data_IF_801590035693
#
_entry.id   IF_801590035693
#
_cell.length_a   1.000
_cell.length_b   1.000
_cell.length_c   1.000
_cell.angle_alpha   90.00
_cell.angle_beta   90.00
_cell.angle_gamma   90.00
#
_symmetry.space_group_name_H-M   'P 1'
#
loop_
_entity.id
_entity.type
_entity.pdbx_description
1 polymer ?
#
# COMPACT_ATOMS: atom_id res chain seq x y z
N UNK A 1 25.61 40.88 43.00
CA UNK A 1 25.22 39.91 41.50
C UNK A 1 24.75 38.80 42.03
N UNK A 2 24.37 38.31 43.10
CA UNK A 2 23.98 36.96 43.47
C UNK A 2 22.02 36.33 43.07
N UNK A 3 21.80 37.76 43.37
CA UNK A 3 19.84 37.30 43.35
C UNK A 3 19.53 37.41 41.74
N UNK A 4 20.73 37.80 40.68
CA UNK A 4 20.04 37.72 39.19
C UNK A 4 20.23 36.75 38.56
N UNK A 5 21.32 35.60 39.12
CA UNK A 5 21.90 34.53 38.69
C UNK A 5 20.85 33.54 39.69
N UNK A 6 20.24 33.95 40.58
CA UNK A 6 19.17 32.82 40.72
C UNK A 6 18.23 32.13 40.04
N UNK A 7 17.33 33.72 39.86
CA UNK A 7 16.22 34.10 38.83
C UNK A 7 16.55 33.29 37.62
N UNK A 8 18.09 33.36 36.93
CA UNK A 8 17.89 32.90 35.41
C UNK A 8 18.15 31.09 35.87
N UNK A 9 18.04 30.18 36.40
CA UNK A 9 18.37 29.28 37.01
C UNK A 9 17.05 28.67 36.89
N UNK A 10 16.29 29.73 37.96
CA UNK A 10 14.38 29.10 37.71
C UNK A 10 13.85 29.39 36.19
N UNK A 11 14.16 31.01 35.73
CA UNK A 11 13.63 30.35 34.56
C UNK A 11 13.87 29.26 33.11
N UNK A 12 15.10 28.99 33.79
CA UNK A 12 15.59 27.78 32.45
C UNK A 12 14.98 26.74 33.20
N UNK A 13 14.93 25.98 34.66
CA UNK A 13 13.79 24.52 35.08
C UNK A 13 13.00 24.94 34.06
N UNK A 14 12.10 26.06 34.28
CA UNK A 14 10.54 25.93 34.07
C UNK A 14 10.18 26.04 32.11
N UNK A 15 11.22 26.25 31.57
CA UNK A 15 11.08 25.95 30.12
C UNK A 15 11.21 24.38 29.68
N UNK A 16 12.19 23.96 30.79
CA UNK A 16 12.56 22.41 30.35
C UNK A 16 11.37 21.31 30.66
N UNK A 17 10.38 22.02 31.73
CA UNK A 17 9.32 21.64 32.06
C UNK A 17 8.16 21.12 31.39
N UNK A 18 8.42 22.45 29.85
CA UNK A 18 6.90 22.19 29.22
C UNK A 18 7.15 21.38 27.70
N UNK A 19 8.11 20.61 28.03
CA UNK A 19 8.11 19.53 26.37
C UNK A 19 7.70 18.32 27.24
N UNK A 20 8.01 17.93 28.87
CA UNK A 20 7.50 16.45 29.17
C UNK A 20 5.85 16.58 28.64
N UNK A 21 5.95 15.52 27.67
CA UNK A 21 4.71 15.10 27.05
C UNK A 21 3.82 14.56 28.49
N UNK A 22 2.87 14.98 28.33
CA UNK A 22 1.23 14.54 29.76
C UNK A 22 1.13 13.43 29.59
N UNK A 23 1.51 12.31 29.54
CA UNK A 23 1.35 11.44 29.65
C UNK A 23 0.01 10.26 30.44
N UNK A 24 -0.91 10.30 30.22
CA UNK A 24 -1.55 9.85 30.93
C UNK A 24 -1.70 8.50 31.48
N UNK A 25 -1.51 8.64 33.11
CA UNK A 25 -1.07 7.22 33.77
C UNK A 25 -2.14 5.75 33.23
N UNK A 26 -1.56 5.17 32.65
CA UNK A 26 -1.57 4.00 32.16
C UNK A 26 -1.98 3.77 30.81
N UNK A 27 -2.34 4.93 30.16
CA UNK A 27 -2.64 4.72 28.78
C UNK A 27 -1.03 4.76 27.53
N UNK A 28 -0.95 3.90 27.12
CA UNK A 28 -0.11 3.34 26.07
C UNK A 28 -0.09 4.36 24.87
N UNK A 29 0.33 5.64 24.49
CA UNK A 29 0.20 5.99 23.34
C UNK A 29 1.21 5.66 21.91
N UNK A 30 0.27 5.52 20.97
CA UNK A 30 1.09 4.91 19.83
C UNK A 30 1.12 6.12 18.69
N UNK A 31 1.99 6.20 17.97
CA UNK A 31 2.08 6.93 17.07
C UNK A 31 1.93 6.09 15.52
N UNK A 32 1.40 6.42 14.97
CA UNK A 32 0.72 6.10 13.59
C UNK A 32 1.25 7.21 12.54
N UNK A 33 2.06 6.60 10.98
CA UNK A 33 2.36 7.23 10.13
C UNK A 33 2.11 6.79 8.79
N UNK A 34 1.20 7.84 8.56
CA UNK A 34 1.20 6.94 6.17
C UNK A 34 1.43 8.48 5.55
N UNK A 35 1.54 8.33 4.45
CA UNK A 35 1.95 8.97 3.26
C UNK A 35 0.40 9.64 2.97
N UNK A 36 -0.74 9.45 3.04
CA UNK A 36 -1.77 9.58 2.77
C UNK A 36 -2.48 10.43 3.12
N UNK A 37 -3.44 11.39 2.92
CA UNK A 37 -4.51 12.63 3.65
C UNK A 37 -5.60 11.56 4.47
N UNK A 38 -5.93 12.54 5.71
CA UNK A 38 -7.01 11.55 6.29
C UNK A 38 -8.07 11.31 5.44
N UNK A 39 -8.49 11.88 4.41
CA UNK A 39 -9.83 11.02 3.85
C UNK A 39 -9.42 10.46 2.60
N UNK A 40 -8.42 10.08 2.49
CA UNK A 40 -7.92 8.75 1.89
C UNK A 40 -8.85 7.62 1.81
N UNK A 41 -9.38 6.74 0.79
CA UNK A 41 -9.43 5.43 1.42
C UNK A 41 -9.28 4.19 2.90
N UNK A 42 -7.86 4.56 2.25
CA UNK A 42 -6.90 3.82 3.12
C UNK A 42 -6.65 4.53 4.54
N UNK A 43 -6.65 5.67 4.34
CA UNK A 43 -6.84 6.96 6.06
C UNK A 43 -8.47 6.70 6.68
N UNK A 44 -9.34 6.24 5.64
CA UNK A 44 -10.86 5.94 6.48
C UNK A 44 -10.37 4.77 7.06
N UNK A 45 -10.24 3.64 6.44
CA UNK A 45 -10.38 2.44 6.90
C UNK A 45 -9.02 2.16 7.81
N UNK A 46 -7.96 3.15 8.34
CA UNK A 46 -7.47 3.58 9.31
C UNK A 46 -8.08 3.72 10.43
N UNK A 47 -8.79 5.74 10.43
CA UNK A 47 -9.81 5.49 11.63
C UNK A 47 -10.48 4.82 12.09
N UNK A 48 -10.82 4.37 11.05
CA UNK A 48 -12.01 2.92 11.89
C UNK A 48 -11.29 1.71 12.88
N UNK A 49 -10.11 1.23 12.15
CA UNK A 49 -9.70 0.79 13.12
C UNK A 49 -8.51 1.35 14.08
N UNK A 50 -8.21 2.58 13.95
CA UNK A 50 -8.22 3.23 15.27
C UNK A 50 -8.84 3.29 16.91
N UNK A 51 -10.41 3.57 16.07
CA UNK A 51 -11.51 3.41 16.93
C UNK A 51 -11.71 2.34 17.64
N UNK A 52 -11.45 1.37 16.84
CA UNK A 52 -11.67 0.05 17.94
C UNK A 52 -10.85 -0.63 18.38
N UNK A 53 -9.33 -0.49 18.24
CA UNK A 53 -8.35 -0.32 19.25
C UNK A 53 -8.47 0.37 20.46
N UNK A 54 -8.95 1.79 20.24
CA UNK A 54 -8.77 2.65 21.70
C UNK A 54 -10.31 2.34 22.36
N UNK A 55 -11.52 1.66 21.55
CA UNK A 55 -12.66 1.40 22.14
C UNK A 55 -12.43 -0.19 23.36
N UNK A 56 -11.99 -1.07 22.19
CA UNK A 56 -11.33 -2.61 22.68
C UNK A 56 -10.72 -2.42 23.27
N UNK A 57 -9.71 -1.42 23.72
CA UNK A 57 -8.37 -1.35 24.78
C UNK A 57 -9.25 -0.62 26.08
N UNK A 58 -10.38 -0.60 26.44
CA UNK A 58 -10.97 0.64 27.20
C UNK A 58 -10.12 1.96 27.68
N UNK A 59 -9.16 2.14 26.74
CA UNK A 59 -8.36 3.60 26.43
C UNK A 59 -6.92 3.09 26.96
N UNK A 60 -6.68 1.94 26.96
CA UNK A 60 -5.40 1.84 27.65
C UNK A 60 -4.15 1.91 26.37
N UNK A 61 -4.86 1.61 25.15
CA UNK A 61 -4.42 2.11 24.03
C UNK A 61 -4.47 3.34 23.37
N UNK A 62 -4.10 4.38 22.73
CA UNK A 62 -4.39 5.28 21.91
C UNK A 62 -3.21 5.26 20.98
N UNK A 63 -3.76 5.76 19.56
CA UNK A 63 -3.43 5.77 18.44
C UNK A 63 -3.45 7.09 18.07
N UNK A 64 -2.16 7.67 17.58
CA UNK A 64 -2.18 9.39 17.26
C UNK A 64 -1.59 9.30 15.80
N UNK A 65 -2.61 9.72 14.99
CA UNK A 65 -1.83 9.73 13.42
C UNK A 65 -1.18 10.94 13.04
N UNK A 66 -0.54 10.61 12.40
CA UNK A 66 0.27 11.34 11.53
C UNK A 66 0.39 11.30 9.60
N UNK A 67 -0.42 12.22 9.43
CA UNK A 67 -1.25 12.43 8.26
C UNK A 67 -0.27 12.73 7.15
N UNK A 68 -0.12 12.59 5.43
CA UNK A 68 0.31 13.49 4.63
C UNK A 68 1.57 12.98 4.47
N UNK A 69 2.71 12.25 5.05
CA UNK A 69 4.48 11.90 4.80
C UNK A 69 4.87 12.87 5.72
N UNK A 70 4.30 13.16 6.84
CA UNK A 70 4.88 14.30 7.83
C UNK A 70 5.97 13.14 8.39
N UNK A 71 6.14 11.83 8.81
CA UNK A 71 7.23 11.19 9.78
C UNK A 71 7.53 10.05 8.77
N UNK A 72 6.84 9.44 7.75
CA UNK A 72 7.55 8.30 7.01
C UNK A 72 7.34 8.14 5.90
N UNK A 73 8.12 8.27 5.17
CA UNK A 73 8.73 8.83 3.35
C UNK A 73 8.02 7.44 3.00
N UNK A 74 7.93 7.31 1.31
CA UNK A 74 7.13 6.01 1.13
C UNK A 74 8.22 4.93 0.63
N UNK A 75 9.51 5.13 0.45
CA UNK A 75 10.44 4.10 0.18
C UNK A 75 11.19 3.97 1.20
N UNK A 76 11.27 4.69 2.05
CA UNK A 76 12.21 3.86 3.28
C UNK A 76 11.17 3.92 4.47
N UNK A 77 9.99 3.64 4.20
CA UNK A 77 8.95 3.47 5.51
C UNK A 77 9.55 2.25 6.87
N UNK A 78 10.14 0.98 5.99
CA UNK A 78 10.24 -0.40 6.83
C UNK A 78 11.63 0.03 7.68
N UNK A 79 12.16 1.14 6.73
CA UNK A 79 13.91 0.92 7.59
C UNK A 79 13.72 1.82 8.91
N UNK A 80 12.56 3.71 8.49
CA UNK A 80 12.04 4.49 9.73
C UNK A 80 11.50 3.47 10.72
N UNK A 81 10.45 3.32 10.21
CA UNK A 81 9.91 2.61 11.16
C UNK A 81 10.86 1.27 12.13
N UNK A 82 11.08 0.13 11.72
CA UNK A 82 12.58 -0.20 12.63
C UNK A 82 13.43 0.63 13.71
N UNK A 83 13.69 1.78 13.32
CA UNK A 83 14.18 2.57 13.71
C UNK A 83 13.69 3.70 14.76
N UNK A 84 12.03 3.40 15.05
CA UNK A 84 10.91 4.07 15.78
C UNK A 84 10.82 5.47 15.20
N UNK A 85 10.79 5.49 14.49
CA UNK A 85 10.29 6.92 13.67
C UNK A 85 9.25 7.10 14.10
N UNK A 86 7.83 6.22 13.85
CA UNK A 86 6.92 5.76 14.28
C UNK A 86 6.97 4.81 15.03
N UNK A 87 5.94 4.83 16.20
CA UNK A 87 5.48 3.39 16.21
C UNK A 87 4.86 2.19 14.99
N UNK A 88 3.84 2.61 14.75
CA UNK A 88 2.87 2.44 13.60
C UNK A 88 3.19 2.90 11.93
N UNK A 89 3.24 2.43 11.10
CA UNK A 89 3.21 3.17 10.17
C UNK A 89 2.98 2.31 8.83
N UNK A 90 2.33 3.07 7.81
CA UNK A 90 2.19 2.24 6.50
C UNK A 90 3.79 1.86 5.65
N UNK A 91 3.87 0.39 5.43
CA UNK A 91 5.13 0.29 5.17
C UNK A 91 4.79 0.44 3.42
N UNK A 92 5.39 0.40 2.58
CA UNK A 92 5.42 0.24 1.51
C UNK A 92 6.46 -0.64 0.54
N UNK A 93 7.00 -2.15 0.76
CA UNK A 93 7.49 -3.29 0.42
C UNK A 93 8.02 -2.88 -1.04
N UNK A 94 6.63 -2.69 -2.08
CA UNK A 94 7.27 -2.41 -3.43
C UNK A 94 7.92 -1.17 -4.06
N UNK A 95 8.15 0.02 -2.94
CA UNK A 95 9.17 0.81 -3.16
C UNK A 95 10.95 0.14 -2.56
N UNK A 96 11.17 -0.27 -1.58
CA UNK A 96 12.20 -0.32 -1.06
C UNK A 96 12.82 -1.46 -2.25
N UNK A 97 14.71 -0.68 -2.57
CA UNK A 97 15.32 -0.69 -3.66
C UNK A 97 15.88 -2.13 -3.10
N UNK A 98 16.27 -2.56 -2.29
CA UNK A 98 16.99 -3.97 -1.51
C UNK A 98 16.93 -4.60 -0.30
N UNK A 99 16.61 -5.78 -0.48
CA UNK A 99 16.65 -6.64 0.89
C UNK A 99 14.76 -7.05 0.87
N UNK A 100 13.97 -6.89 0.12
CA UNK A 100 12.52 -7.38 -0.19
C UNK A 100 12.27 -7.68 -1.50
N UNK A 101 12.76 -8.86 -1.47
CA UNK A 101 12.90 -9.18 -3.13
C UNK A 101 11.80 -10.40 -3.49
N UNK A 102 10.94 -11.68 -2.40
CA UNK A 102 9.87 -11.62 -2.90
C UNK A 102 8.43 -11.29 -2.84
N UNK A 103 8.57 -10.06 -1.71
CA UNK A 103 7.25 -9.34 -1.10
C UNK A 103 6.83 -8.25 -2.21
N UNK A 104 8.58 -7.60 -3.13
CA UNK A 104 7.98 -6.91 -3.95
C UNK A 104 7.47 -7.59 -5.35
N UNK A 105 8.45 -8.61 -5.57
CA UNK A 105 7.79 -9.66 -6.98
C UNK A 105 6.73 -10.25 -6.86
N UNK A 106 6.36 -10.50 -5.33
CA UNK A 106 4.69 -11.24 -5.58
C UNK A 106 3.84 -11.08 -5.62
N UNK A 107 3.70 -9.15 -5.94
CA UNK A 107 3.07 -8.17 -5.85
C UNK A 107 2.15 -8.40 -7.36
N UNK A 108 2.88 -9.06 -8.41
CA UNK A 108 2.81 -9.47 -9.68
C UNK A 108 1.86 -10.95 -9.90
N UNK A 109 1.78 -11.45 -8.76
CA UNK A 109 0.96 -13.14 -8.91
C UNK A 109 -0.47 -13.42 -8.69
N UNK A 110 -1.13 -11.54 -9.33
CA UNK A 110 -2.36 -11.67 -8.35
C UNK A 110 -3.56 -11.57 -9.99
N UNK A 111 -2.91 -12.35 -10.51
CA UNK A 111 -3.68 -12.78 -12.00
C UNK A 111 -5.11 -13.21 -11.51
N UNK A 112 -6.23 -13.04 -11.61
CA UNK A 112 -7.43 -13.31 -11.19
C UNK A 112 -8.01 -13.07 -10.03
N UNK A 113 -6.70 -12.47 -9.03
CA UNK A 113 -7.88 -12.16 -7.71
C UNK A 113 -8.10 -10.63 -7.64
N UNK A 114 -9.80 -10.46 -8.03
CA UNK A 114 -9.90 -8.99 -8.30
C UNK A 114 -10.86 -8.26 -7.60
N UNK A 115 -10.96 -8.99 -6.18
CA UNK A 115 -11.61 -8.20 -5.08
C UNK A 115 -10.60 -8.10 -4.02
N UNK A 116 -10.39 -7.50 -3.27
CA UNK A 116 -9.51 -6.99 -1.73
C UNK A 116 -9.94 -8.61 -1.18
N UNK A 117 -10.91 -8.86 -0.56
CA UNK A 117 -10.63 -10.17 -0.02
C UNK A 117 -9.85 -11.68 -1.00
N UNK A 118 -10.35 -11.92 -2.10
CA UNK A 118 -9.20 -12.44 -3.10
C UNK A 118 -7.71 -12.44 -2.73
N UNK A 119 -7.80 -10.80 -2.93
CA UNK A 119 -6.35 -10.62 -2.81
C UNK A 119 -5.71 -10.75 -1.43
N UNK A 120 -6.48 -10.31 -0.04
CA UNK A 120 -5.95 -10.65 0.98
C UNK A 120 -5.61 -12.54 1.19
N UNK A 121 -6.75 -13.47 0.99
CA UNK A 121 -6.78 -14.53 0.67
C UNK A 121 -5.58 -14.97 0.34
N UNK A 122 -5.30 -14.82 -0.99
CA UNK A 122 -4.02 -14.94 -2.11
C UNK A 122 -2.79 -14.86 -1.60
N UNK A 123 -2.40 -13.75 -0.81
CA UNK A 123 -1.44 -13.12 -0.04
C UNK A 123 -0.81 -13.76 1.16
N UNK A 124 -2.13 -14.55 1.85
CA UNK A 124 -2.02 -15.59 3.09
C UNK A 124 -1.44 -17.30 2.76
N UNK A 125 -1.86 -17.49 1.35
CA UNK A 125 -1.45 -18.84 0.83
C UNK A 125 -0.03 -18.61 0.42
N UNK A 126 0.45 -17.70 -0.12
CA UNK A 126 1.63 -17.58 -0.48
C UNK A 126 2.34 -17.03 0.34
N UNK A 127 2.30 -16.24 1.78
CA UNK A 127 2.69 -16.36 3.24
C UNK A 127 3.09 -17.32 3.57
N UNK A 128 2.08 -18.41 3.77
CA UNK A 128 2.60 -19.58 4.40
C UNK A 128 3.34 -21.16 3.69
N UNK A 129 3.44 -20.13 2.71
CA UNK A 129 4.28 -21.53 1.84
C UNK A 129 5.86 -21.03 1.41
N UNK A 130 6.12 -20.14 2.16
CA UNK A 130 7.37 -19.45 2.24
C UNK A 130 7.91 -18.40 3.72
N UNK A 131 9.00 -19.18 4.29
CA UNK A 131 9.74 -18.43 5.71
C UNK A 131 10.45 -16.89 4.95
N UNK A 132 10.63 -17.02 3.85
CA UNK A 132 10.90 -15.66 3.11
C UNK A 132 10.29 -15.09 3.48
N UNK A 133 9.18 -14.55 3.50
CA UNK A 133 8.09 -12.76 4.09
C UNK A 133 8.70 -12.53 5.40
N UNK A 134 8.46 -13.45 6.22
CA UNK A 134 9.32 -13.49 7.07
C UNK A 134 10.85 -12.86 7.85
N UNK A 135 11.47 -13.64 7.02
CA UNK A 135 12.70 -12.62 6.97
C UNK A 135 13.19 -11.77 6.34
N UNK A 136 12.32 -11.28 4.94
CA UNK A 136 12.20 -9.70 4.71
C UNK A 136 11.63 -8.83 5.02
N UNK A 137 10.66 -9.08 6.21
CA UNK A 137 9.79 -8.57 7.41
C UNK A 137 10.99 -8.25 8.83
N UNK A 138 12.00 -8.97 8.88
CA UNK A 138 12.42 -8.98 10.23
C UNK A 138 12.50 -7.51 11.13
N UNK A 139 12.25 -7.58 12.38
CA UNK A 139 12.25 -6.60 12.81
C UNK A 139 11.25 -5.33 13.00
N UNK A 140 9.66 -6.14 12.02
CA UNK A 140 8.65 -5.48 12.26
C UNK A 140 7.38 -6.40 12.64
N UNK A 141 6.49 -6.06 13.20
CA UNK A 141 5.22 -6.97 13.23
C UNK A 141 4.19 -6.68 12.15
N UNK A 142 3.65 -7.05 11.55
CA UNK A 142 2.60 -6.72 10.45
C UNK A 142 1.23 -6.72 11.33
N UNK A 143 0.33 -6.19 11.30
CA UNK A 143 -0.84 -5.57 11.79
C UNK A 143 -1.60 -5.81 10.76
N UNK A 144 -1.40 -5.24 9.32
CA UNK A 144 -2.56 -5.51 8.30
C UNK A 144 -2.08 -5.75 6.81
N UNK A 145 -2.95 -6.77 6.36
CA UNK A 145 -2.21 -6.73 4.83
C UNK A 145 -3.39 -6.21 4.16
N UNK A 146 -2.61 -5.17 3.03
CA UNK A 146 -3.13 -4.24 1.87
C UNK A 146 -3.77 -4.55 0.93
N UNK A 147 -4.63 -4.57 0.05
CA UNK A 147 -4.98 -5.23 -1.61
C UNK A 147 -5.84 -3.48 -1.82
N UNK A 148 -6.17 -3.88 -2.94
CA UNK A 148 -7.49 -2.93 -3.84
C UNK A 148 -8.09 -2.75 -4.57
N UNK A 149 -8.60 -1.85 -4.94
CA UNK A 149 -9.69 -2.02 -6.45
C UNK A 149 -8.14 -2.07 -7.56
N UNK A 150 -9.02 -2.54 -8.55
CA UNK A 150 -7.61 -2.98 -9.75
C UNK A 150 -7.59 -1.80 -10.49
N UNK A 151 -6.64 -1.44 -10.75
CA UNK A 151 -6.23 -0.53 -11.34
C UNK A 151 -6.60 -0.56 -13.21
N UNK A 152 -6.86 0.63 -14.15
CA UNK A 152 -6.72 0.98 -14.96
C UNK A 152 -5.65 1.81 -15.66
N UNK A 153 -5.55 2.04 -17.06
CA UNK A 153 -4.54 3.22 -17.07
C UNK A 153 -5.12 4.60 -17.28
N UNK A 154 -5.13 5.77 -16.65
CA UNK A 154 -5.07 7.14 -16.69
C UNK A 154 -4.00 8.09 -17.82
N UNK A 155 -4.19 8.56 -18.64
CA UNK A 155 -3.71 9.49 -19.50
C UNK A 155 -4.15 10.94 -19.69
N UNK A 156 -3.20 11.49 -19.39
CA UNK A 156 -3.39 12.83 -19.91
C UNK A 156 -3.67 13.53 -20.86
N UNK A 157 -3.50 13.55 -22.24
CA UNK A 157 -4.13 13.91 -23.75
C UNK A 157 -4.27 12.82 -24.58
N UNK A 158 -3.92 11.59 -24.26
CA UNK A 158 -3.94 10.77 -25.30
C UNK A 158 -4.61 9.33 -24.83
N UNK A 159 -6.01 9.03 -25.34
CA UNK A 159 -7.02 7.84 -24.86
C UNK A 159 -5.94 6.89 -25.40
N UNK A 160 -6.17 5.20 -24.93
CA UNK A 160 -5.66 4.42 -25.15
C UNK A 160 -6.66 3.45 -25.28
N UNK A 161 -6.96 3.22 -26.83
CA UNK A 161 -7.96 1.86 -27.44
C UNK A 161 -7.48 0.13 -27.69
N UNK A 162 -6.13 0.69 -27.43
CA UNK A 162 -5.25 -0.46 -28.44
C UNK A 162 -4.41 -0.84 -27.61
N UNK A 163 -3.32 -1.98 -27.05
CA UNK A 163 -2.39 -2.13 -26.33
C UNK A 163 -0.86 -1.27 -27.38
N UNK A 164 -1.18 -0.94 -28.51
CA UNK A 164 -0.10 -0.70 -29.33
C UNK A 164 -0.31 0.91 -29.11
N UNK A 165 -1.37 1.67 -28.77
CA UNK A 165 -1.71 3.36 -27.52
C UNK A 165 -0.32 3.45 -26.66
N UNK A 166 0.10 2.08 -26.05
CA UNK A 166 0.37 2.36 -24.76
C UNK A 166 2.15 3.33 -25.24
N UNK A 167 2.29 2.63 -26.60
CA UNK A 167 3.79 2.77 -27.21
C UNK A 167 4.13 4.44 -27.10
N UNK A 168 5.71 4.36 -26.63
CA UNK A 168 6.32 5.49 -26.22
C UNK A 168 5.66 6.84 -25.41
N UNK A 169 4.47 6.04 -24.91
CA UNK A 169 4.28 6.29 -23.55
C UNK A 169 4.83 6.55 -22.18
N UNK A 170 4.90 7.64 -21.63
CA UNK A 170 5.89 7.72 -20.48
C UNK A 170 4.98 7.71 -19.26
N UNK A 171 4.60 6.08 -18.59
CA UNK A 171 4.06 5.72 -17.96
C UNK A 171 4.19 5.52 -16.25
N UNK A 172 3.88 6.05 -15.39
CA UNK A 172 4.21 5.73 -14.28
C UNK A 172 3.54 4.88 -13.71
N UNK A 173 4.31 3.58 -13.53
CA UNK A 173 3.46 2.10 -12.67
C UNK A 173 4.44 1.62 -11.63
N UNK A 174 3.70 0.43 -11.07
CA UNK A 174 4.82 -0.22 -9.77
C UNK A 174 5.28 -0.93 -10.50
N UNK A 175 6.37 -1.20 -9.97
CA UNK A 175 7.55 -2.11 -10.53
C UNK A 175 7.38 -3.14 -11.01
N UNK A 176 6.44 -4.20 -10.59
CA UNK A 176 6.27 -5.68 -11.35
C UNK A 176 5.68 -5.45 -12.67
N UNK A 177 5.00 -4.59 -13.39
CA UNK A 177 4.44 -4.12 -14.26
C UNK A 177 5.29 -3.38 -14.90
N UNK A 178 6.72 -2.92 -14.65
CA UNK A 178 7.84 -2.09 -15.52
C UNK A 178 8.00 -3.16 -17.03
N UNK A 179 8.59 -4.26 -16.80
CA UNK A 179 8.99 -5.39 -17.88
C UNK A 179 7.50 -5.71 -18.83
N UNK A 180 6.21 -5.57 -18.36
CA UNK A 180 5.46 -5.80 -19.26
C UNK A 180 4.76 -4.41 -20.09
N UNK A 181 5.17 -3.41 -19.78
CA UNK A 181 4.75 -2.15 -19.94
C UNK A 181 5.97 -1.70 -21.42
N UNK A 182 7.02 -2.13 -20.93
CA UNK A 182 7.90 -1.81 -21.55
C UNK A 182 8.15 -2.46 -22.98
N UNK A 183 7.70 -4.40 -22.69
CA UNK A 183 7.57 -5.01 -23.77
C UNK A 183 6.07 -4.72 -24.48
N UNK A 184 5.31 -3.72 -24.02
CA UNK A 184 4.37 -3.23 -25.20
C UNK A 184 4.57 -1.71 -25.36
N UNK A 185 5.96 -1.43 -25.85
CA UNK A 185 6.65 -0.50 -26.32
C UNK A 185 5.98 1.09 -25.61
N UNK A 186 6.19 1.36 -24.04
CA UNK A 186 5.84 1.79 -23.39
C UNK A 186 7.21 2.16 -22.72
N UNK A 187 7.02 3.47 -22.15
CA UNK A 187 8.84 4.15 -21.09
C UNK A 187 8.10 4.43 -19.60
N UNK A 188 7.94 2.74 -19.34
CA UNK A 188 7.22 3.06 -17.86
C UNK A 188 8.37 3.38 -16.86
N UNK A 189 8.29 4.17 -15.49
CA UNK A 189 9.19 4.38 -14.73
C UNK A 189 7.69 4.34 -13.48
N UNK A 190 9.01 4.04 -12.27
CA UNK A 190 8.13 3.54 -10.77
C UNK A 190 9.03 5.06 -9.85
N UNK A 191 7.39 5.30 -9.50
CA UNK A 191 7.80 6.80 -8.02
C UNK A 191 6.56 6.53 -7.32
N UNK A 192 6.84 7.27 -5.91
CA UNK A 192 5.84 7.27 -5.18
C UNK A 192 4.51 7.59 -5.39
N UNK A 193 3.11 7.56 -5.24
CA UNK A 193 2.40 7.94 -5.47
C UNK A 193 1.97 9.34 -5.33
N UNK A 194 2.31 9.60 -3.99
CA UNK A 194 2.48 11.29 -3.09
C UNK A 194 3.11 12.15 -4.93
N UNK A 195 3.35 11.65 -5.31
CA UNK A 195 4.11 12.47 -6.54
C UNK A 195 4.15 12.66 -7.79
N UNK A 196 3.14 11.59 -8.20
CA UNK A 196 2.33 11.46 -9.20
C UNK A 196 1.60 12.94 -9.61
N UNK A 197 0.50 13.20 -9.38
CA UNK A 197 0.17 14.21 -9.00
C UNK A 197 0.90 15.79 -9.94
N UNK A 198 2.07 15.86 -8.99
CA UNK A 198 2.93 16.87 -9.84
C UNK A 198 3.67 16.32 -11.41
N UNK A 199 3.76 15.16 -10.83
CA UNK A 199 4.26 14.81 -13.10
C UNK A 199 3.33 14.73 -13.58
N UNK A 200 2.67 14.28 -13.20
CA UNK A 200 1.49 14.56 -14.42
C UNK A 200 1.01 15.77 -14.89
N UNK A 201 0.80 16.89 -13.84
CA UNK A 201 0.62 18.36 -13.97
C UNK A 201 1.97 18.98 -14.80
N UNK A 202 2.71 18.91 -14.67
CA UNK A 202 4.02 19.59 -15.02
C UNK A 202 4.52 18.32 -16.71
N UNK A 203 3.50 17.17 -16.93
CA UNK A 203 4.24 16.33 -18.37
C UNK A 203 5.21 15.75 -18.17
N UNK A 204 5.69 15.51 -17.09
CA UNK A 204 6.91 14.54 -16.89
C UNK A 204 6.59 13.19 -17.08
N UNK A 205 5.46 12.73 -16.88
CA UNK A 205 4.57 11.68 -17.35
C UNK A 205 3.61 11.79 -18.21
N UNK A 206 3.33 10.70 -18.93
CA UNK A 206 2.13 10.79 -19.89
C UNK A 206 1.00 10.32 -19.31
N UNK A 207 1.14 9.59 -18.11
CA UNK A 207 -0.26 8.57 -17.57
C UNK A 207 0.23 7.58 -16.05
N UNK A 208 -0.56 7.21 -15.74
CA UNK A 208 -0.20 6.50 -14.55
C UNK A 208 -1.16 4.88 -14.61
N UNK A 209 -0.75 3.79 -14.34
CA UNK A 209 -1.58 2.72 -13.78
C UNK A 209 -2.24 3.44 -12.72
N UNK A 210 -3.33 3.30 -12.23
CA UNK A 210 -3.75 3.49 -11.46
C UNK A 210 -5.34 3.14 -11.01
N UNK A 211 -5.99 3.03 -9.47
CA UNK A 211 -6.99 2.58 -9.56
C UNK A 211 -8.09 4.00 -9.44
N UNK A 212 -9.30 3.82 -10.38
CA UNK A 212 -10.24 5.14 -10.31
C UNK A 212 -10.65 5.88 -9.37
N UNK A 213 -10.33 5.41 -8.08
CA UNK A 213 -10.34 6.02 -6.59
C UNK A 213 -9.38 7.20 -6.74
N UNK A 214 -8.49 7.32 -7.53
CA UNK A 214 -7.41 8.17 -7.22
C UNK A 214 -7.89 9.82 -8.67
N UNK A 215 -8.85 9.51 -8.52
CA UNK A 215 -9.16 10.87 -9.34
C UNK A 215 -10.10 11.86 -8.25
N UNK A 216 -10.75 10.68 -7.26
CA UNK A 216 -10.87 12.01 -6.14
C UNK A 216 -9.52 11.90 -5.05
N UNK A 217 -9.28 10.98 -4.72
CA UNK A 217 -8.22 10.76 -3.43
C UNK A 217 -7.25 11.12 -3.24
N UNK A 218 -6.53 11.52 -4.87
CA UNK A 218 -4.88 12.28 -5.70
C UNK A 218 -5.35 12.96 -6.36
N UNK A 219 -6.74 13.62 -6.65
CA UNK A 219 -6.89 15.18 -7.52
C UNK A 219 -6.84 14.38 -8.83
N UNK A 220 -6.58 13.23 -9.42
CA UNK A 220 -6.04 13.24 -10.73
C UNK A 220 -7.22 13.03 -11.81
N UNK A 221 -8.25 13.69 -11.48
CA UNK A 221 -9.13 14.51 -12.24
C UNK A 221 -8.91 16.13 -12.84
N UNK A 222 -8.22 16.29 -12.11
CA UNK A 222 -7.48 17.90 -12.38
C UNK A 222 -6.23 17.52 -13.37
N UNK A 223 -5.82 16.99 -13.84
CA UNK A 223 -4.62 16.72 -14.49
C UNK A 223 -4.41 15.66 -15.97
N UNK A 224 -5.47 15.01 -15.63
CA UNK A 224 -5.70 13.71 -16.84
C UNK A 224 -6.87 13.91 -17.27
N UNK A 225 -6.94 13.58 -18.65
CA UNK A 225 -7.89 13.77 -19.44
C UNK A 225 -8.93 12.42 -19.78
N UNK A 226 -8.34 11.52 -19.49
CA UNK A 226 -8.86 9.90 -20.39
C UNK A 226 -7.98 8.80 -19.17
N UNK A 227 -9.54 7.85 -19.07
CA UNK A 227 -8.95 6.89 -18.49
C UNK A 227 -9.27 5.52 -19.18
N UNK A 228 -8.59 4.50 -18.83
CA UNK A 228 -9.10 3.10 -20.06
C UNK A 228 -9.04 1.52 -18.58
N UNK A 229 -10.43 1.47 -19.05
CA UNK A 229 -10.68 0.26 -17.87
C UNK A 229 -10.14 -0.91 -18.31
N UNK A 230 -8.34 -0.99 -18.47
CA UNK A 230 -7.67 -2.36 -18.32
C UNK A 230 -7.37 -2.38 -16.96
N UNK A 231 -8.35 -4.13 -16.83
CA UNK A 231 -8.35 -4.40 -15.72
C UNK A 231 -6.57 -4.96 -15.34
N UNK A 232 -5.76 -4.32 -14.70
CA UNK A 232 -4.56 -4.58 -14.15
C UNK A 232 -4.20 -5.53 -12.97
N UNK A 233 -4.20 -6.41 -12.88
CA UNK A 233 -3.88 -6.94 -11.63
C UNK A 233 -3.68 -6.62 -10.95
N UNK A 234 -3.70 -6.57 -9.34
CA UNK A 234 -3.37 -5.62 -8.00
C UNK A 234 -2.61 -6.58 -7.33
N UNK A 235 -1.34 -6.48 -6.34
CA UNK A 235 -1.12 -7.55 -5.50
C UNK A 235 -1.45 -6.64 -4.31
N UNK A 236 -1.78 -7.86 -2.36
CA UNK A 236 -1.45 -7.11 -1.74
C UNK A 236 -0.36 -7.43 -1.19
N UNK A 237 0.00 -7.00 -0.15
CA UNK A 237 1.60 -6.73 0.94
C UNK A 237 1.21 -6.17 2.21
N UNK A 238 1.93 -6.50 2.98
CA UNK A 238 1.88 -6.09 4.48
C UNK A 238 2.32 -4.53 4.54
N UNK A 239 0.89 -3.57 4.56
CA UNK A 239 0.66 -2.63 4.82
C UNK A 239 1.51 -1.85 5.95
N UNK A 240 0.51 -2.82 7.05
CA UNK A 240 0.43 -1.88 8.45
C UNK A 240 1.16 -2.72 9.15
N UNK A 241 2.55 -2.13 9.71
CA UNK A 241 3.41 -2.67 10.78
C UNK A 241 3.69 -2.04 11.48
N UNK A 242 4.15 -2.38 12.96
CA UNK A 242 4.71 -1.75 13.90
C UNK A 242 6.24 -2.55 14.00
N UNK A 243 7.24 -1.33 14.73
CA UNK A 243 8.58 -1.99 15.11
C UNK A 243 8.18 -3.35 15.94
N UNK A 244 8.89 -4.45 16.11
CA UNK A 244 9.35 -5.68 16.72
C UNK A 244 9.73 -5.06 18.25
N UNK A 245 10.21 -4.39 18.50
CA UNK A 245 10.69 -3.72 19.47
C UNK A 245 9.77 -2.97 20.42
N UNK A 246 8.35 -2.13 19.51
CA UNK A 246 7.48 -1.41 20.10
C UNK A 246 6.16 -3.04 20.60
N UNK A 247 6.42 -3.29 19.58
CA UNK A 247 5.71 -4.69 19.92
C UNK A 247 5.49 -5.85 21.10
N UNK A 248 7.01 -6.12 21.19
CA UNK A 248 7.30 -6.62 21.99
C UNK A 248 7.36 -5.83 24.00
N UNK A 249 7.19 -4.20 23.91
CA UNK A 249 7.17 -3.49 24.95
C UNK A 249 5.74 -3.00 25.46
N UNK A 250 4.41 -4.22 24.45
CA UNK A 250 3.67 -3.99 24.97
C UNK A 250 2.52 -5.24 25.54
N UNK A 251 1.54 -5.02 26.19
CA UNK A 251 1.51 -5.97 27.41
C UNK A 251 0.65 -6.71 26.36
N UNK A 252 0.67 -8.28 27.24
CA UNK A 252 -0.27 -9.30 26.30
C UNK A 252 -1.92 -8.77 25.93
N UNK A 253 -2.66 -8.21 27.06
CA UNK A 253 -3.30 -7.78 26.33
C UNK A 253 -3.35 -6.91 25.35
N UNK A 254 -2.83 -5.71 25.50
CA UNK A 254 -2.70 -4.95 24.42
C UNK A 254 -2.66 -5.40 23.02
N UNK A 255 -1.44 -6.17 22.77
CA UNK A 255 -1.29 -7.04 21.95
C UNK A 255 -2.40 -7.71 21.28
N UNK A 256 -3.22 -8.56 22.33
CA UNK A 256 -4.53 -9.20 21.80
C UNK A 256 -5.62 -8.24 21.18
N UNK A 257 -5.26 -7.22 21.58
CA UNK A 257 -6.20 -6.05 20.94
C UNK A 257 -5.85 -5.93 19.39
N UNK A 258 -4.71 -5.50 19.33
CA UNK A 258 -3.94 -5.05 18.11
C UNK A 258 -4.30 -6.66 17.39
N UNK A 259 -4.32 -7.35 17.47
CA UNK A 259 -4.48 -8.67 16.78
C UNK A 259 -6.00 -8.81 16.32
N UNK A 260 -6.63 -8.39 16.94
CA UNK A 260 -8.35 -8.68 17.04
C UNK A 260 -8.26 -7.77 15.92
N UNK A 261 -8.12 -6.67 16.09
CA UNK A 261 -8.19 -5.31 15.31
C UNK A 261 -7.88 -5.36 13.87
N UNK A 262 -6.54 -6.62 13.47
CA UNK A 262 -6.84 -6.83 11.86
C UNK A 262 -7.54 -7.27 11.07
N UNK A 263 -8.49 -7.94 11.62
CA UNK A 263 -9.83 -7.96 10.38
C UNK A 263 -10.86 -6.98 10.84
N UNK A 264 -10.92 -6.22 11.56
CA UNK A 264 -11.57 -4.92 11.47
C UNK A 264 -10.77 -4.16 10.61
N UNK A 265 -9.65 -3.85 10.48
CA UNK A 265 -9.32 -3.09 9.60
C UNK A 265 -9.15 -3.64 7.52
N UNK A 266 -8.78 -4.78 7.76
CA UNK A 266 -8.84 -5.53 6.60
C UNK A 266 -10.66 -5.42 6.05
N UNK A 267 -11.70 -5.68 6.75
CA UNK A 267 -12.90 -5.40 6.26
C UNK A 267 -13.21 -4.00 6.21
N UNK A 268 -13.14 -2.90 6.94
CA UNK A 268 -13.13 -1.52 6.65
C UNK A 268 -12.07 -1.40 5.57
N UNK A 269 -11.40 -1.80 4.97
CA UNK A 269 -10.60 -1.29 3.60
C UNK A 269 -11.31 -1.84 2.20
N UNK A 270 -11.78 -3.27 2.81
CA UNK A 270 -12.58 -3.95 1.33
C UNK A 270 -13.61 -2.64 1.03
N UNK A 271 -14.58 -2.16 2.17
CA UNK A 271 -15.93 -1.52 2.51
C UNK A 271 -15.12 -0.13 1.85
N UNK A 272 -13.63 0.65 2.70
CA UNK A 272 -14.13 2.14 1.82
C UNK A 272 -13.03 2.06 0.25
N UNK A 273 -12.38 0.99 -0.05
CA UNK A 273 -11.72 0.59 -0.99
C UNK A 273 -13.26 0.73 -2.10
N UNK A 274 -14.26 0.29 -1.97
CA UNK A 274 -15.42 0.18 -3.20
C UNK A 274 -16.16 1.51 -3.07
N UNK A 275 -16.17 2.15 -1.55
CA UNK A 275 -16.43 3.69 -1.46
C UNK A 275 -15.49 4.70 -2.23
N UNK A 276 -14.23 4.34 -2.41
CA UNK A 276 -13.39 5.62 -3.12
C UNK A 276 -13.06 5.22 -4.40
N UNK A 277 -13.82 4.00 -5.12
CA UNK A 277 -14.03 3.53 -6.72
C UNK A 277 -15.35 4.62 -6.72
N UNK A 278 -16.37 4.77 -5.83
CA UNK A 278 -17.72 5.31 -6.37
C UNK A 278 -17.26 7.12 -6.10
N UNK A 279 -16.54 7.53 -5.17
CA UNK A 279 -16.21 8.69 -5.18
C UNK A 279 -15.30 9.20 -6.50
N UNK A 280 -14.57 7.97 -6.99
CA UNK A 280 -13.84 8.37 -8.21
C UNK A 280 -14.06 8.53 -9.40
N UNK A 281 -15.26 7.52 -9.44
CA UNK A 281 -16.03 7.77 -10.74
C UNK A 281 -17.03 8.64 -11.14
N UNK A 282 -17.28 9.60 -9.59
CA UNK A 282 -17.95 10.76 -9.96
C UNK A 282 -17.09 11.93 -10.01
N UNK A 283 -15.84 12.03 -9.61
CA UNK A 283 -14.92 12.92 -9.44
C UNK A 283 -14.20 13.25 -10.96
N UNK A 284 -14.25 11.70 -11.36
CA UNK A 284 -14.21 11.57 -13.36
C UNK A 284 -15.20 12.39 -13.97
N UNK A 285 -16.32 12.16 -13.85
CA UNK A 285 -17.37 12.92 -14.42
C UNK A 285 -17.54 14.53 -14.10
N UNK A 286 -17.10 14.70 -12.86
CA UNK A 286 -17.10 16.06 -12.72
C UNK A 286 -16.10 16.78 -13.42
N UNK A 287 -15.01 16.00 -13.50
CA UNK A 287 -13.40 16.56 -13.89
C UNK A 287 -13.59 16.16 -15.65
N UNK A 288 -14.85 15.88 -16.17
CA UNK A 288 -14.71 15.45 -17.77
C UNK A 288 -13.87 14.49 -18.61
N UNK A 289 -13.40 13.15 -17.49
CA UNK A 289 -12.46 12.51 -17.91
C UNK A 289 -13.41 11.63 -18.95
N UNK A 290 -12.77 11.24 -19.71
CA UNK A 290 -13.73 10.16 -20.70
C UNK A 290 -12.50 9.08 -20.65
N UNK A 291 -13.82 8.09 -20.03
CA UNK A 291 -13.58 6.77 -19.34
C UNK A 291 -14.04 5.93 -20.70
N UNK A 292 -13.65 4.75 -21.08
CA UNK A 292 -13.77 4.13 -22.15
C UNK A 292 -13.16 2.77 -21.41
N UNK A 293 -14.13 1.40 -22.23
CA UNK A 293 -13.40 0.16 -21.67
C UNK A 293 -12.39 -0.05 -22.71
N UNK A 294 -11.82 -1.32 -22.06
CA UNK A 294 -10.48 -1.78 -23.48
C UNK A 294 -11.38 -2.52 -24.23
N UNK A 295 -11.01 -3.58 -25.64
CA UNK A 295 -11.93 -4.49 -25.70
C UNK A 295 -11.24 -5.81 -25.09
N UNK A 296 -12.22 -6.94 -25.32
CA UNK A 296 -11.92 -8.00 -24.71
C UNK A 296 -10.50 -8.67 -25.15
N UNK A 297 -10.18 -8.72 -26.81
CA UNK A 297 -8.74 -9.54 -27.13
C UNK A 297 -7.86 -8.67 -26.38
N UNK A 298 -7.91 -7.62 -26.19
CA UNK A 298 -7.05 -6.38 -26.03
C UNK A 298 -6.13 -7.27 -24.40
N UNK A 299 -7.30 -6.85 -23.51
CA UNK A 299 -7.33 -7.10 -21.90
C UNK A 299 -6.72 -8.96 -22.41
N UNK A 300 -7.39 -9.86 -23.07
CA UNK A 300 -6.58 -10.70 -22.96
C UNK A 300 -5.34 -11.33 -23.22
N UNK A 301 -4.86 -10.55 -24.54
CA UNK A 301 -3.59 -10.52 -24.88
C UNK A 301 -2.67 -9.59 -23.63
N UNK A 302 -2.79 -8.76 -22.88
CA UNK A 302 -2.39 -8.21 -21.57
C UNK A 302 -2.18 -9.16 -20.64
N UNK A 303 -2.97 -9.88 -20.44
CA UNK A 303 -3.85 -11.08 -19.20
C UNK A 303 -2.22 -11.92 -19.40
N UNK A 304 -1.93 -12.61 -20.50
CA UNK A 304 -0.84 -13.50 -21.06
C UNK A 304 0.31 -12.77 -21.67
N UNK A 305 0.13 -11.74 -21.54
CA UNK A 305 1.32 -11.19 -21.41
C UNK A 305 1.98 -10.52 -19.92
N UNK A 306 1.40 -10.26 -19.00
CA UNK A 306 1.14 -10.07 -17.60
C UNK A 306 1.76 -11.69 -16.90
N UNK A 307 1.27 -12.47 -17.28
CA UNK A 307 1.01 -14.21 -16.44
C UNK A 307 2.55 -14.62 -17.06
N UNK A 308 2.98 -14.26 -18.48
CA UNK A 308 4.48 -15.18 -18.55
C UNK A 308 5.66 -14.11 -18.28
N UNK A 309 5.16 -12.76 -17.87
CA UNK A 309 6.22 -11.69 -16.96
C UNK A 309 6.95 -12.16 -15.28
N UNK A 310 5.36 -12.55 -14.70
CA UNK A 310 4.99 -12.65 -13.46
C UNK A 310 5.93 -13.87 -13.32
N UNK A 311 5.71 -14.83 -14.37
CA UNK A 311 5.99 -16.21 -13.96
C UNK A 311 7.80 -16.05 -13.85
N UNK A 312 8.63 -15.80 -15.02
CA UNK A 312 9.96 -14.79 -15.52
C UNK A 312 9.90 -14.09 -14.50
N UNK A 313 9.54 -13.29 -13.78
CA UNK A 313 10.52 -12.79 -12.59
C UNK A 313 10.10 -13.64 -10.89
N UNK A 314 9.58 -13.95 -11.16
CA UNK A 314 9.64 -15.48 -10.15
C UNK A 314 10.58 -16.55 -10.21
N UNK A 315 10.79 -16.53 -11.21
CA UNK A 315 12.11 -17.97 -11.67
C UNK A 315 13.59 -16.54 -11.73
N UNK A 316 13.59 -15.39 -11.80
CA UNK A 316 14.73 -14.58 -11.59
C UNK A 316 15.15 -14.44 -10.63
N UNK A 317 14.13 -14.27 -9.05
CA UNK A 317 14.40 -14.70 -7.37
C UNK A 317 15.12 -15.48 -7.14
N UNK A 318 15.29 -16.73 -8.09
CA UNK A 318 17.15 -17.80 -7.75
C UNK A 318 18.05 -17.12 -7.92
N UNK A 319 18.47 -15.86 -8.60
CA UNK A 319 19.93 -15.22 -8.22
C UNK A 319 20.05 -14.29 -6.83
N UNK A 320 18.76 -14.33 -5.97
CA UNK A 320 19.15 -14.54 -4.69
C UNK A 320 18.63 -15.30 -3.64
N UNK A 321 18.69 -17.22 -4.29
CA UNK A 321 18.36 -18.22 -3.50
C UNK A 321 17.47 -18.18 -3.01
N UNK A 322 16.12 -17.04 -3.44
CA UNK A 322 14.76 -17.36 -2.95
C UNK A 322 14.19 -18.34 -4.09
N UNK A 323 13.16 -19.00 -3.94
CA UNK A 323 12.63 -20.43 -4.62
C UNK A 323 11.27 -19.53 -5.10
N UNK A 324 10.96 -18.47 -5.41
CA UNK A 324 9.92 -17.57 -5.89
C UNK A 324 8.80 -18.32 -7.09
N UNK A 325 9.15 -18.82 -7.97
CA UNK A 325 8.46 -20.20 -8.91
C UNK A 325 7.80 -20.91 -8.09
N UNK A 326 7.90 -21.68 -6.88
CA UNK A 326 7.27 -21.88 -6.11
C UNK A 326 5.94 -21.77 -5.30
N UNK A 327 6.46 -19.87 -5.01
CA UNK A 327 5.49 -19.10 -4.64
C UNK A 327 4.63 -18.89 -5.36
N UNK A 328 4.92 -18.65 -6.75
CA UNK A 328 4.16 -18.20 -7.74
C UNK A 328 3.20 -19.38 -8.16
N UNK A 329 3.24 -20.71 -8.06
CA UNK A 329 2.93 -21.62 -8.38
C UNK A 329 2.10 -22.08 -7.44
N UNK A 330 2.28 -21.74 -6.32
CA UNK A 330 1.36 -21.76 -4.88
C UNK A 330 -0.03 -20.69 -5.00
N UNK A 331 0.58 -19.30 -5.48
CA UNK A 331 -0.77 -18.09 -5.92
C UNK A 331 -1.85 -19.11 -6.99
N UNK A 332 -1.06 -19.54 -8.09
CA UNK A 332 -1.92 -20.37 -9.32
C UNK A 332 -2.85 -21.11 -8.52
N UNK A 333 -2.32 -22.19 -8.12
CA UNK A 333 -3.06 -23.31 -7.79
C UNK A 333 -4.19 -22.81 -6.61
N UNK A 334 -3.94 -21.66 -5.63
CA UNK A 334 -5.06 -21.24 -4.55
C UNK A 334 -6.13 -20.20 -5.57
N UNK A 335 -6.12 -20.07 -6.91
CA UNK A 335 -7.26 -19.77 -7.51
C UNK A 335 -8.10 -20.56 -8.57
N UNK A 336 -9.70 -21.15 -7.66
CA UNK A 336 -10.50 -21.67 -8.42
C UNK A 336 -10.88 -21.24 -9.39
N UNK A 337 -11.67 -21.93 -10.30
CA UNK A 337 -12.01 -21.88 -11.29
C UNK A 337 -13.24 -21.28 -11.41
N UNK A 338 -14.09 -21.31 -10.06
CA UNK A 338 -15.36 -20.77 -9.50
C UNK A 338 -15.19 -19.02 -8.79
N UNK A 339 -13.77 -19.30 -9.27
CA UNK A 339 -12.90 -17.71 -8.88
C UNK A 339 -12.95 -17.54 -7.55
N UNK A 340 -13.09 -18.46 -6.56
CA UNK A 340 -12.75 -18.64 -5.18
C UNK A 340 -11.11 -18.71 -4.68
N UNK A 341 -10.55 -18.33 -4.23
CA UNK A 341 -8.98 -18.92 -3.17
C UNK A 341 -9.45 -19.63 -2.25
N UNK A 342 -8.48 -20.71 -2.63
CA UNK A 342 -8.48 -21.84 -1.22
C UNK A 342 -6.58 -21.92 -1.62
N UNK A 343 -6.07 -22.01 -0.39
CA UNK A 343 -4.86 -22.78 -0.22
C UNK A 343 -4.58 -23.97 -0.47
N UNK A 344 -3.50 -24.13 -1.05
CA UNK A 344 -2.92 -25.94 -1.37
C UNK A 344 -2.54 -26.73 -0.12
N UNK A 345 -3.41 -27.74 -0.42
CA UNK A 345 -3.28 -28.35 1.13
C UNK A 345 -4.62 -28.43 2.04
N UNK A 346 -5.03 -27.16 1.95
CA UNK A 346 -6.41 -27.26 3.04
C UNK A 346 -7.66 -27.60 2.20
N UNK A 347 -7.82 -28.57 2.70
CA UNK A 347 -9.38 -29.24 2.43
C UNK A 347 -10.62 -28.55 3.11
#
# INVERSE_FOLDING_TARGET
MSRLKLLACLAGALVLAACARTTTPGVTELVYATPYSPNHPFSRADKEWMSFVEQRSGGSLRIRPSWSGALLSADHSMVELRHGVADIGLITPIYVKGGVHLIRTQSGFYSGADTVPKQLALYRCMEEASSQYAQELQGLHVLAVQGGVLPGVITRTKPIATLEDLRGLRLRAPTELLSVLQNLGADPVSMPMGEVYSALAKGVIDGVVAPVDTFKSMHFAEVASYYTALAVPRGAYPARAMSQIRWESLTVAQRAVLDEAVAVWETALARQAQRGQEDGFKAAQEGRVVMAPIDASEQQRFDELYLRDARRNAEGLQRFGINGLAVFEVARASLRADGTVTCPGRS
#
